data_IF_648865434272
#
_entry.id   IF_648865434272
#
_cell.length_a   1.000
_cell.length_b   1.000
_cell.length_c   1.000
_cell.angle_alpha   90.00
_cell.angle_beta   90.00
_cell.angle_gamma   90.00
#
_symmetry.space_group_name_H-M   'P 1'
#
loop_
_entity.id
_entity.type
_entity.pdbx_description
1 polymer ?
#
# COMPACT_ATOMS: atom_id res chain seq x y z
N UNK A 1 -2.82 2.91 14.22
CA UNK A 1 -3.45 1.48 14.06
C UNK A 1 -3.44 0.40 15.85
N UNK A 2 -2.08 0.66 16.64
CA UNK A 2 -2.66 -0.55 17.27
C UNK A 2 -3.58 -0.25 18.39
N UNK A 3 -3.22 1.37 18.96
CA UNK A 3 -4.52 1.98 19.61
C UNK A 3 -5.86 1.49 19.27
N UNK A 4 -6.29 1.49 17.74
CA UNK A 4 -7.85 1.55 17.63
C UNK A 4 -7.85 0.03 16.88
N UNK A 5 -7.10 -0.91 17.36
CA UNK A 5 -7.45 -1.93 16.75
C UNK A 5 -8.68 -2.54 16.98
N UNK A 6 -9.71 -2.68 18.42
CA UNK A 6 -11.07 -3.23 18.13
C UNK A 6 -12.05 -2.30 17.29
N UNK A 7 -11.65 -0.75 16.94
CA UNK A 7 -12.67 -0.49 16.26
C UNK A 7 -12.20 -0.81 14.79
N UNK A 8 -11.07 -0.85 14.45
CA UNK A 8 -10.91 -1.26 12.73
C UNK A 8 -11.17 -2.88 12.72
N UNK A 9 -10.94 -3.99 14.24
CA UNK A 9 -11.57 -5.11 13.80
C UNK A 9 -13.06 -4.92 13.64
N UNK A 10 -13.79 -3.96 14.01
CA UNK A 10 -15.36 -4.17 14.09
C UNK A 10 -15.90 -3.54 12.62
N UNK A 11 -14.86 -2.72 12.33
CA UNK A 11 -15.35 -2.01 10.89
C UNK A 11 -15.34 -2.70 9.89
N UNK A 12 -14.05 -3.87 9.75
CA UNK A 12 -13.42 -5.04 9.20
C UNK A 12 -15.05 -5.84 9.04
N UNK A 13 -15.18 -5.82 9.99
CA UNK A 13 -16.28 -7.12 10.40
C UNK A 13 -17.96 -6.75 9.68
N UNK A 14 -17.93 -5.46 9.94
CA UNK A 14 -19.55 -4.87 9.40
C UNK A 14 -19.00 -4.54 7.87
N UNK A 15 -18.35 -4.15 7.16
CA UNK A 15 -18.19 -4.48 6.12
C UNK A 15 -17.96 -5.61 5.15
N UNK A 16 -17.31 -6.17 5.33
CA UNK A 16 -16.43 -7.43 5.10
C UNK A 16 -17.40 -8.48 4.97
N UNK A 17 -17.72 -8.83 6.54
CA UNK A 17 -18.60 -9.84 6.94
C UNK A 17 -17.99 -11.35 7.53
N UNK A 18 -16.85 -10.88 7.45
CA UNK A 18 -16.07 -12.15 8.79
C UNK A 18 -15.66 -11.66 10.08
N UNK A 19 -15.70 -12.83 10.67
CA UNK A 19 -16.10 -12.71 12.63
C UNK A 19 -15.12 -12.18 12.99
N UNK A 20 -15.03 -11.49 13.92
CA UNK A 20 -14.61 -10.55 14.74
C UNK A 20 -13.20 -11.12 15.12
N UNK A 21 -13.18 -12.75 15.43
CA UNK A 21 -12.28 -12.96 15.41
C UNK A 21 -10.88 -13.11 14.51
N UNK A 22 -11.41 -13.08 13.20
CA UNK A 22 -10.79 -12.99 12.30
C UNK A 22 -10.31 -11.54 11.73
N UNK A 23 -11.10 -10.58 12.07
CA UNK A 23 -10.75 -9.32 11.80
C UNK A 23 -10.08 -8.77 12.83
N UNK A 24 -10.04 -9.27 14.24
CA UNK A 24 -8.73 -8.93 14.89
C UNK A 24 -7.75 -9.30 14.60
N UNK A 25 -7.47 -10.68 13.97
CA UNK A 25 -6.08 -11.43 13.38
C UNK A 25 -5.78 -10.65 12.51
N UNK A 26 -6.86 -9.71 11.00
CA UNK A 26 -6.20 -9.16 9.89
C UNK A 26 -5.62 -8.22 10.48
N UNK A 27 -6.42 -7.42 11.66
CA UNK A 27 -5.93 -5.98 11.95
C UNK A 27 -4.32 -6.02 12.40
N UNK A 28 -3.96 -7.16 13.25
CA UNK A 28 -2.76 -7.34 14.08
C UNK A 28 -1.75 -7.45 12.59
N UNK A 29 -2.50 -8.47 11.75
CA UNK A 29 -1.57 -8.90 10.63
C UNK A 29 -1.35 -7.39 9.44
N UNK A 30 -2.38 -6.48 9.24
CA UNK A 30 -2.44 -5.63 8.73
C UNK A 30 -0.63 -4.68 9.21
N UNK A 31 -1.18 -4.47 10.82
CA UNK A 31 -0.09 -3.48 11.36
C UNK A 31 1.09 -3.61 11.08
N UNK A 32 1.23 -5.64 10.97
CA UNK A 32 2.76 -6.00 11.02
C UNK A 32 3.36 -5.60 10.06
N UNK A 33 2.91 -5.18 9.21
CA UNK A 33 4.08 -4.40 7.17
C UNK A 33 3.75 -3.50 7.75
N UNK A 34 3.36 -2.43 7.97
CA UNK A 34 3.95 -1.33 8.57
C UNK A 34 4.62 -0.86 9.30
N UNK A 35 4.88 -1.70 10.46
CA UNK A 35 5.84 -1.99 11.62
C UNK A 35 7.22 -2.32 10.73
N UNK A 36 7.61 -3.87 9.70
CA UNK A 36 8.03 -4.38 9.47
C UNK A 36 8.89 -3.20 7.79
N UNK A 37 7.98 -2.81 7.29
CA UNK A 37 8.65 -1.92 6.22
C UNK A 37 9.04 -0.39 6.87
N UNK A 38 8.73 0.14 8.07
CA UNK A 38 9.10 1.48 8.95
C UNK A 38 10.87 0.75 9.42
N UNK A 39 11.20 -0.58 9.35
CA UNK A 39 11.85 -0.65 9.89
C UNK A 39 13.05 -0.64 8.37
N UNK A 40 12.73 -1.39 7.66
CA UNK A 40 13.25 -2.00 6.43
C UNK A 40 13.52 -0.54 5.36
N UNK A 41 12.70 0.66 5.55
CA UNK A 41 12.88 2.07 4.86
C UNK A 41 14.47 2.55 5.53
N UNK A 42 15.25 1.97 6.22
CA UNK A 42 16.60 2.56 6.85
C UNK A 42 17.77 1.36 6.32
N UNK A 43 16.94 0.11 5.38
CA UNK A 43 18.14 -0.56 5.00
C UNK A 43 18.03 -0.70 3.11
N UNK A 44 17.64 -0.14 2.89
CA UNK A 44 17.54 0.48 1.38
C UNK A 44 19.26 0.41 0.83
N UNK A 45 19.92 -0.71 1.45
CA UNK A 45 21.41 -0.90 0.91
C UNK A 45 21.53 -0.09 -0.57
N UNK A 46 22.76 0.34 -1.19
CA UNK A 46 23.37 -0.13 -2.67
C UNK A 46 24.46 -0.70 -2.04
N UNK A 47 25.32 -1.09 -3.16
CA UNK A 47 26.73 -1.71 -3.49
C UNK A 47 27.86 -1.38 -4.05
N UNK A 48 29.07 -1.56 -3.61
CA UNK A 48 30.35 -1.33 -3.99
C UNK A 48 30.48 -1.70 -5.10
N UNK A 49 31.19 -1.99 -6.17
CA UNK A 49 31.40 -3.02 -7.34
C UNK A 49 32.75 -2.50 -7.65
N UNK A 50 33.80 -3.81 -7.81
CA UNK A 50 35.31 -3.52 -8.18
C UNK A 50 35.30 -3.31 -9.20
N UNK A 51 35.82 -1.76 -9.43
CA UNK A 51 35.94 -1.39 -11.37
C UNK A 51 37.42 -2.50 -11.91
N UNK A 52 37.15 -2.91 -13.25
CA UNK A 52 37.99 -3.14 -13.76
C UNK A 52 39.12 -2.12 -14.41
N UNK A 53 38.69 -0.91 -13.88
CA UNK A 53 39.39 0.43 -14.65
C UNK A 53 40.49 1.06 -13.53
N UNK A 54 41.28 1.29 -13.29
CA UNK A 54 42.18 2.58 -12.14
C UNK A 54 41.22 3.87 -12.23
N UNK A 55 41.08 4.16 -10.97
CA UNK A 55 40.38 5.31 -10.47
C UNK A 55 39.06 5.92 -10.71
N UNK A 56 38.20 4.26 -11.09
CA UNK A 56 36.99 4.22 -11.40
C UNK A 56 36.13 3.65 -10.23
N UNK A 57 35.46 4.46 -9.63
CA UNK A 57 34.26 3.61 -8.54
C UNK A 57 33.36 3.27 -9.18
N UNK A 58 32.48 1.98 -9.33
CA UNK A 58 30.97 1.71 -9.45
C UNK A 58 30.79 1.71 -7.99
N UNK A 59 29.37 2.15 -7.74
CA UNK A 59 28.21 2.24 -7.20
C UNK A 59 27.17 1.90 -7.86
N UNK A 60 26.42 1.24 -6.44
CA UNK A 60 24.85 1.01 -7.43
C UNK A 60 24.01 1.76 -6.04
N UNK A 61 23.11 2.44 -6.13
CA UNK A 61 22.03 2.99 -5.36
C UNK A 61 20.93 2.83 -5.63
N UNK A 62 19.41 2.90 -4.43
CA UNK A 62 18.68 2.31 -4.21
C UNK A 62 17.41 3.88 -4.28
N UNK A 63 16.35 4.01 -5.45
CA UNK A 63 15.82 5.19 -5.15
C UNK A 63 14.39 4.70 -5.56
N UNK A 64 13.21 5.37 -4.84
CA UNK A 64 11.85 5.39 -5.26
C UNK A 64 11.22 5.43 -6.95
N UNK A 65 10.48 4.71 -6.87
CA UNK A 65 10.38 4.62 -8.44
C UNK A 65 9.39 5.94 -8.87
N UNK A 66 9.13 6.69 -7.72
CA UNK A 66 7.72 7.21 -7.92
C UNK A 66 6.23 7.48 -7.33
N UNK A 67 5.30 8.01 -8.13
CA UNK A 67 3.55 7.38 -7.56
C UNK A 67 3.22 6.06 -8.04
N UNK A 68 2.80 5.88 -6.86
CA UNK A 68 2.27 4.04 -7.00
C UNK A 68 0.49 4.12 -7.41
N UNK A 69 0.08 3.08 -8.22
CA UNK A 69 -0.93 3.09 -8.39
C UNK A 69 -1.77 1.74 -7.36
N UNK A 70 -2.04 1.82 -6.83
CA UNK A 70 -2.73 0.54 -5.46
C UNK A 70 -4.41 0.51 -5.81
N UNK A 71 -4.20 -0.77 -6.42
CA UNK A 71 -5.53 -1.57 -5.94
C UNK A 71 -5.73 -3.05 -5.64
N UNK A 72 -6.48 -3.31 -5.03
CA UNK A 72 -6.73 -4.37 -3.58
C UNK A 72 -8.00 -4.67 -3.51
N UNK A 73 -8.42 -5.88 -3.32
CA UNK A 73 -9.42 -6.84 -3.58
C UNK A 73 -10.26 -6.61 -1.90
N UNK A 74 -11.91 -7.01 -1.78
CA UNK A 74 -12.13 -6.92 -0.81
C UNK A 74 -11.97 -7.63 0.80
N UNK A 75 -11.36 -9.00 0.59
CA UNK A 75 -11.55 -10.42 0.93
C UNK A 75 -10.65 -10.01 2.49
N UNK A 76 -9.32 -9.53 2.40
CA UNK A 76 -8.40 -8.65 3.19
C UNK A 76 -8.36 -6.97 3.06
N UNK A 77 -9.39 -6.20 3.24
CA UNK A 77 -9.74 -4.52 3.06
C UNK A 77 -8.43 -3.63 4.15
N UNK A 78 -8.24 -3.94 5.48
CA UNK A 78 -6.89 -3.64 5.89
C UNK A 78 -5.50 -4.26 5.09
N UNK A 79 -5.19 -5.53 5.30
CA UNK A 79 -4.11 -5.90 4.81
C UNK A 79 -3.50 -5.83 3.69
N UNK A 80 -4.17 -5.95 2.83
CA UNK A 80 -3.96 -6.20 1.22
C UNK A 80 -3.82 -4.46 0.99
N UNK A 81 -3.74 -3.27 1.73
CA UNK A 81 -4.04 -1.85 1.82
C UNK A 81 -2.03 -1.89 2.21
N UNK A 82 -1.81 -2.20 3.47
CA UNK A 82 -0.82 -2.13 4.36
C UNK A 82 0.07 -2.55 3.91
N UNK A 83 0.26 -3.74 3.34
CA UNK A 83 1.17 -4.27 2.28
C UNK A 83 1.72 -4.00 1.44
N UNK A 84 0.89 -2.74 0.84
CA UNK A 84 1.56 -2.25 -0.66
C UNK A 84 2.03 -0.82 -0.29
N UNK A 85 1.50 -0.50 0.40
CA UNK A 85 1.52 0.90 1.19
C UNK A 85 2.41 1.05 1.38
N UNK A 86 2.73 0.56 3.04
CA UNK A 86 4.00 0.02 4.13
C UNK A 86 5.35 0.19 3.02
N UNK A 87 5.25 -0.83 1.94
CA UNK A 87 6.17 -0.54 0.90
C UNK A 87 6.87 0.83 0.11
N UNK A 88 5.62 0.91 -0.42
CA UNK A 88 5.63 1.80 -0.90
C UNK A 88 6.17 3.28 -0.28
N UNK A 89 5.97 3.48 0.89
CA UNK A 89 6.41 4.69 1.90
C UNK A 89 8.13 4.56 2.51
N UNK A 90 7.83 3.15 2.44
CA UNK A 90 9.29 2.92 3.47
C UNK A 90 10.30 2.73 1.96
N UNK A 91 10.16 2.86 0.71
CA UNK A 91 10.68 3.27 -0.64
C UNK A 91 11.03 4.80 -0.92
N UNK A 92 9.85 5.29 -0.26
CA UNK A 92 9.73 6.95 -0.42
C UNK A 92 8.95 7.47 -1.40
N UNK A 93 7.60 6.44 -1.88
CA UNK A 93 6.71 6.51 -2.99
C UNK A 93 5.76 6.88 -2.55
N UNK A 94 4.66 7.99 -3.44
CA UNK A 94 3.22 8.11 -2.71
C UNK A 94 2.47 7.22 -3.55
N UNK A 95 0.89 7.49 -2.71
CA UNK A 95 0.49 6.17 -3.04
C UNK A 95 -1.15 6.77 -3.60
N UNK A 96 -1.73 6.31 -4.83
CA UNK A 96 -3.25 6.41 -5.12
C UNK A 96 -3.88 5.18 -5.25
N UNK A 97 -4.70 4.86 -3.91
CA UNK A 97 -5.19 3.29 -3.82
C UNK A 97 -6.99 3.59 -4.30
N UNK A 98 -7.17 2.84 -4.87
CA UNK A 98 -8.38 2.25 -5.68
C UNK A 98 -8.47 1.02 -4.60
N UNK A 99 -9.80 1.73 -3.42
CA UNK A 99 -10.71 0.72 -2.49
C UNK A 99 -11.47 -0.02 -3.42
N UNK A 100 -11.65 -1.09 -2.65
CA UNK A 100 -12.82 -2.19 -3.05
C UNK A 100 -14.29 -1.62 -3.09
N UNK A 101 -15.19 -1.51 -3.82
CA UNK A 101 -16.29 -1.33 -3.52
C UNK A 101 -17.27 -1.31 -2.27
N UNK A 102 -17.23 -2.81 -2.34
CA UNK A 102 -17.62 -3.54 -1.40
C UNK A 102 -17.26 -3.35 0.15
N UNK A 103 -16.22 -2.69 0.16
CA UNK A 103 -15.06 -2.57 1.85
C UNK A 103 -14.72 -1.69 1.46
N UNK A 104 -15.04 -0.10 1.28
CA UNK A 104 -13.94 0.67 1.37
C UNK A 104 -13.76 1.55 2.83
N UNK A 105 -14.46 1.36 3.83
CA UNK A 105 -14.63 2.25 4.57
C UNK A 105 -13.40 1.31 5.64
N UNK A 106 -12.38 0.30 5.41
CA UNK A 106 -11.37 0.05 6.36
C UNK A 106 -10.28 0.86 5.48
N UNK A 107 -9.91 1.12 4.17
CA UNK A 107 -9.33 1.80 3.43
C UNK A 107 -9.25 3.42 4.11
N UNK A 108 -10.36 3.99 3.97
CA UNK A 108 -10.67 4.99 4.66
C UNK A 108 -10.18 5.30 6.07
N UNK A 109 -10.71 4.19 6.95
CA UNK A 109 -10.02 4.76 8.13
C UNK A 109 -8.74 4.61 8.53
N UNK A 110 -7.98 3.67 7.22
CA UNK A 110 -6.25 3.57 7.26
C UNK A 110 -5.97 4.81 6.73
N UNK A 111 -6.40 5.36 6.18
CA UNK A 111 -5.92 6.82 5.78
C UNK A 111 -6.08 7.76 6.58
N UNK A 112 -7.12 7.88 7.16
CA UNK A 112 -7.33 8.77 8.30
C UNK A 112 -6.52 9.08 9.53
N UNK A 113 -6.11 7.56 9.79
CA UNK A 113 -4.91 6.97 10.47
C UNK A 113 -3.45 7.67 10.46
N UNK A 114 -3.40 7.42 9.08
CA UNK A 114 -2.28 7.75 8.72
C UNK A 114 -1.77 9.51 8.26
N UNK A 115 -2.87 9.88 8.22
CA UNK A 115 -3.29 11.58 8.60
C UNK A 115 -2.76 11.87 10.05
N UNK A 116 -3.54 11.23 10.89
CA UNK A 116 -3.11 11.27 12.59
C UNK A 116 -1.76 10.72 12.61
N UNK A 117 -0.77 10.18 12.39
CA UNK A 117 0.34 9.94 12.54
C UNK A 117 1.30 10.79 11.45
N UNK A 118 0.53 11.48 10.95
CA UNK A 118 2.09 12.89 10.40
C UNK A 118 2.19 12.79 8.82
N UNK A 119 1.51 11.65 8.26
CA UNK A 119 1.66 11.53 6.84
C UNK A 119 1.63 12.48 6.26
N UNK A 120 2.26 13.56 4.95
CA UNK A 120 1.94 14.63 4.74
C UNK A 120 0.74 14.65 4.02
N UNK A 121 -0.13 15.65 3.47
CA UNK A 121 -1.03 15.61 2.51
C UNK A 121 -0.27 15.15 1.16
N UNK A 122 -1.27 14.44 0.74
CA UNK A 122 -1.22 13.88 -0.92
C UNK A 122 -0.27 13.31 -1.21
N UNK A 123 0.41 12.42 0.21
CA UNK A 123 1.52 10.94 0.12
C UNK A 123 0.87 9.59 -0.04
N UNK A 124 -0.91 10.25 0.30
CA UNK A 124 -1.75 8.35 0.88
C UNK A 124 -2.92 9.57 0.31
N UNK A 125 -3.71 8.86 -0.91
CA UNK A 125 -4.95 8.89 -1.43
C UNK A 125 -5.50 8.12 -1.45
N UNK A 126 -6.30 8.01 -1.48
CA UNK A 126 -8.29 7.33 -1.33
C UNK A 126 -9.03 7.36 -2.60
N UNK A 127 -9.17 6.71 -3.34
CA UNK A 127 -10.47 6.41 -4.11
C UNK A 127 -11.15 5.65 -3.85
N UNK A 128 -12.78 6.10 -3.73
CA UNK A 128 -13.48 5.45 -4.18
C UNK A 128 -14.69 5.35 -4.79
N UNK A 129 -15.14 4.33 -5.52
CA UNK A 129 -15.76 4.42 -6.61
C UNK A 129 -16.72 3.06 -7.01
N UNK A 130 -17.55 3.08 -7.95
CA UNK A 130 -18.52 2.41 -8.07
C UNK A 130 -18.13 1.50 -9.67
N UNK A 131 -16.92 2.51 -10.59
CA UNK A 131 -16.66 2.04 -11.57
C UNK A 131 -14.88 1.18 -11.56
N UNK A 132 -14.85 0.40 -10.94
CA UNK A 132 -13.78 -0.23 -10.36
C UNK A 132 -12.86 -0.42 -12.16
N UNK A 133 -13.28 -0.72 -13.00
CA UNK A 133 -12.78 -0.67 -14.58
C UNK A 133 -12.19 1.05 -15.22
N UNK A 134 -12.98 1.82 -14.90
CA UNK A 134 -12.38 3.04 -15.32
C UNK A 134 -11.44 3.66 -14.29
N UNK A 135 -11.56 3.72 -13.51
CA UNK A 135 -10.59 3.80 -12.00
C UNK A 135 -9.28 3.64 -12.53
N UNK A 136 -9.56 1.67 -12.34
CA UNK A 136 -8.83 0.57 -12.41
C UNK A 136 -6.77 1.24 -14.46
N UNK A 137 -8.08 1.51 -15.41
CA UNK A 137 -7.74 1.98 -16.54
C UNK A 137 -6.42 3.36 -16.63
N UNK A 138 -7.27 4.50 -15.39
CA UNK A 138 -6.66 5.46 -15.15
C UNK A 138 -5.25 5.30 -14.43
N UNK A 139 -5.34 4.49 -13.45
CA UNK A 139 -3.92 4.26 -12.73
C UNK A 139 -2.98 2.92 -13.37
N UNK A 140 -3.28 2.57 -14.37
CA UNK A 140 -2.68 1.38 -15.09
C UNK A 140 -2.17 2.71 -16.16
N UNK A 141 -2.46 3.41 -16.78
CA UNK A 141 -2.08 4.07 -18.56
C UNK A 141 -1.88 5.60 -17.84
N UNK A 142 -2.18 6.36 -16.52
CA UNK A 142 -1.46 7.66 -16.27
C UNK A 142 -0.24 7.91 -16.60
N UNK A 143 0.31 8.70 -16.62
CA UNK A 143 1.79 8.71 -17.07
C UNK A 143 2.53 8.85 -15.75
N UNK A 144 2.02 9.76 -14.81
CA UNK A 144 2.55 10.21 -13.55
C UNK A 144 2.81 8.89 -12.58
N UNK A 145 1.54 7.81 -12.73
CA UNK A 145 1.96 6.64 -12.02
C UNK A 145 2.87 5.68 -12.48
N UNK A 146 4.01 5.85 -12.00
CA UNK A 146 5.35 4.65 -11.95
C UNK A 146 5.37 3.15 -12.12
N UNK A 147 4.23 2.79 -11.25
CA UNK A 147 4.14 1.25 -10.66
C UNK A 147 2.65 1.40 -10.50
N UNK A 148 2.23 -0.12 -10.58
CA UNK A 148 1.21 -0.51 -10.49
C UNK A 148 0.93 -1.96 -9.50
N UNK A 149 0.65 -2.24 -8.71
CA UNK A 149 0.41 -3.19 -7.32
C UNK A 149 -1.06 -3.30 -7.38
N UNK A 150 -1.67 -4.31 -8.11
CA UNK A 150 -2.71 -4.92 -7.84
C UNK A 150 -3.03 -6.29 -7.15
N UNK A 151 -3.69 -6.61 -6.84
CA UNK A 151 -4.39 -7.96 -6.00
C UNK A 151 -5.62 -8.21 -6.31
N UNK A 152 -6.32 -9.53 -7.05
CA UNK A 152 -7.74 -9.42 -7.57
C UNK A 152 -7.59 -10.77 -8.05
N UNK A 153 -8.48 -11.14 -8.92
CA UNK A 153 -8.82 -12.05 -9.94
C UNK A 153 -7.94 -12.27 -10.92
N UNK A 154 -7.04 -13.19 -11.92
CA UNK A 154 -6.17 -13.46 -12.64
C UNK A 154 -6.89 -12.42 -13.91
N UNK A 155 -8.03 -12.72 -14.13
CA UNK A 155 -8.63 -11.96 -15.45
C UNK A 155 -8.84 -10.74 -15.05
N UNK A 156 -8.67 -9.80 -14.13
CA UNK A 156 -8.88 -8.47 -14.56
C UNK A 156 -7.49 -7.93 -14.11
N UNK A 157 -6.47 -9.32 -13.69
CA UNK A 157 -5.14 -8.58 -13.56
C UNK A 157 -4.20 -8.48 -15.13
N UNK A 158 -5.04 -9.32 -15.87
CA UNK A 158 -4.39 -9.35 -17.45
C UNK A 158 -4.88 -8.27 -18.16
N UNK A 159 -5.92 -7.68 -18.06
CA UNK A 159 -6.26 -6.38 -18.38
C UNK A 159 -5.24 -5.04 -18.20
#
# INVERSE_FOLDING_TARGET
MTEHAEELARLITLENGKPLADARGEQTYSASFIEWFAAEAMRAYGDHIPATIDGVRNVTIKQPIGVVGIITPWNFPSAMITRKVAAALAAGCTCVIKAPSETPFSALALAKLAEEAGVPKGVINVITTGSSSTVGKILATHPIIKKISFTGSTGVGKV
#
